data_IF_919554065202
#
_entry.id   IF_919554065202
#
_cell.length_a   1.000
_cell.length_b   1.000
_cell.length_c   1.000
_cell.angle_alpha   90.00
_cell.angle_beta   90.00
_cell.angle_gamma   90.00
#
_symmetry.space_group_name_H-M   'P 1'
#
loop_
_entity.id
_entity.type
_entity.pdbx_description
1 polymer ?
#
# COMPACT_ATOMS: atom_id res chain seq x y z
N UNK A 1 19.25 -42.95 6.99
CA UNK A 1 19.02 -41.26 6.70
C UNK A 1 20.09 -40.63 6.85
N UNK A 2 20.62 -39.64 6.31
CA UNK A 2 21.82 -38.88 6.70
C UNK A 2 21.23 -37.90 7.36
N UNK A 3 22.15 -37.56 8.59
CA UNK A 3 22.52 -36.26 9.92
C UNK A 3 21.96 -34.43 8.31
N UNK A 4 22.44 -34.89 6.91
CA UNK A 4 22.24 -33.72 6.40
C UNK A 4 21.01 -32.98 6.27
N UNK A 5 19.94 -33.85 6.14
CA UNK A 5 18.45 -32.49 6.45
C UNK A 5 18.43 -32.00 7.62
N UNK A 6 18.48 -32.57 8.76
CA UNK A 6 18.20 -31.46 10.05
C UNK A 6 19.18 -30.48 10.22
N UNK A 7 20.09 -30.64 9.24
CA UNK A 7 21.52 -28.95 9.16
C UNK A 7 20.77 -28.32 8.23
N UNK A 8 20.25 -28.56 7.13
CA UNK A 8 19.46 -27.63 6.15
C UNK A 8 18.48 -27.29 6.47
N UNK A 9 17.55 -27.40 7.94
CA UNK A 9 16.26 -26.76 8.43
C UNK A 9 16.95 -25.30 9.60
N UNK A 10 18.21 -25.97 9.94
CA UNK A 10 18.43 -24.76 10.80
C UNK A 10 19.30 -23.20 9.97
N UNK A 11 19.97 -23.82 9.08
CA UNK A 11 20.46 -23.02 8.26
C UNK A 11 19.66 -21.98 7.52
N UNK A 12 18.34 -22.82 6.82
CA UNK A 12 17.18 -22.27 6.33
C UNK A 12 16.86 -20.75 7.42
N UNK A 13 16.83 -21.09 8.80
CA UNK A 13 15.97 -20.50 8.98
C UNK A 13 17.05 -19.44 9.63
N UNK A 14 18.38 -19.60 9.37
CA UNK A 14 19.29 -18.69 9.36
C UNK A 14 18.93 -17.68 8.91
N UNK A 15 19.24 -17.93 7.72
CA UNK A 15 19.19 -17.46 6.51
C UNK A 15 18.07 -16.35 6.27
N UNK A 16 16.69 -17.01 6.50
CA UNK A 16 15.46 -15.81 6.75
C UNK A 16 15.31 -15.69 8.07
N UNK A 17 16.41 -15.50 8.73
CA UNK A 17 16.30 -14.48 9.99
C UNK A 17 17.40 -13.13 9.35
N UNK A 18 18.53 -13.16 8.71
CA UNK A 18 19.34 -12.39 7.79
C UNK A 18 18.65 -11.71 6.95
N UNK A 19 17.90 -12.33 6.20
CA UNK A 19 16.62 -11.59 4.72
C UNK A 19 16.20 -10.64 5.53
N UNK A 20 15.27 -10.99 6.69
CA UNK A 20 14.36 -10.12 7.34
C UNK A 20 15.22 -8.72 8.00
N UNK A 21 16.20 -9.16 8.49
CA UNK A 21 17.15 -7.96 9.16
C UNK A 21 17.97 -7.02 7.81
N UNK A 22 18.19 -7.98 6.99
CA UNK A 22 18.58 -6.91 5.52
C UNK A 22 17.35 -6.04 5.00
N UNK A 23 16.03 -6.72 4.87
CA UNK A 23 14.31 -5.86 4.36
C UNK A 23 14.27 -4.77 6.01
N UNK A 24 14.90 -5.40 6.89
CA UNK A 24 14.29 -3.93 7.60
C UNK A 24 15.42 -2.59 7.55
N UNK A 25 16.54 -2.80 7.30
CA UNK A 25 17.63 -1.53 6.78
C UNK A 25 17.56 -1.25 5.89
N UNK A 26 16.40 -1.74 4.41
CA UNK A 26 16.16 -0.83 3.77
C UNK A 26 14.91 0.40 4.16
N UNK A 27 15.40 1.28 5.30
CA UNK A 27 14.69 1.84 5.95
C UNK A 27 14.57 3.24 5.33
N UNK A 28 15.08 3.68 4.51
CA UNK A 28 14.57 5.00 3.58
C UNK A 28 13.41 4.71 2.31
N UNK A 29 13.06 3.54 2.30
CA UNK A 29 12.03 3.40 1.01
C UNK A 29 10.93 2.43 1.95
N UNK A 30 10.14 2.85 1.93
CA UNK A 30 8.78 1.68 2.58
C UNK A 30 8.57 1.11 0.96
N UNK A 31 8.23 1.58 0.38
CA UNK A 31 7.81 0.60 -1.18
C UNK A 31 9.01 -0.43 -1.44
N UNK A 32 10.15 -0.46 -1.53
CA UNK A 32 11.16 -1.03 -1.60
C UNK A 32 11.34 -2.31 -0.39
N UNK A 33 11.09 -1.68 0.83
CA UNK A 33 10.28 -2.47 2.05
C UNK A 33 9.34 -3.85 1.66
N UNK A 34 8.39 -3.22 1.07
CA UNK A 34 7.14 -4.25 0.71
C UNK A 34 7.79 -4.64 -0.57
N UNK A 35 8.16 -4.69 -1.59
CA UNK A 35 8.67 -5.71 -2.73
C UNK A 35 10.15 -6.48 -2.35
N UNK A 36 10.55 -6.07 -1.26
CA UNK A 36 12.29 -7.01 -0.81
C UNK A 36 11.29 -7.66 -0.12
N UNK A 37 10.03 -7.85 1.00
CA UNK A 37 9.26 -8.60 1.78
C UNK A 37 8.14 -9.50 0.25
N UNK A 38 7.94 -9.27 -0.63
CA UNK A 38 7.30 -10.09 -1.14
C UNK A 38 8.15 -10.78 -2.24
N UNK A 39 9.34 -10.43 -2.54
CA UNK A 39 10.44 -11.30 -3.29
C UNK A 39 10.77 -12.67 -2.41
N UNK A 40 11.06 -12.05 -0.84
CA UNK A 40 11.73 -13.21 0.24
C UNK A 40 10.40 -14.19 0.11
N UNK A 41 9.27 -13.71 0.10
CA UNK A 41 7.78 -14.71 0.50
C UNK A 41 7.85 -15.76 -0.96
N UNK A 42 8.16 -14.68 -1.90
CA UNK A 42 8.33 -16.02 -3.40
C UNK A 42 9.58 -17.16 -3.33
N UNK A 43 10.97 -16.11 -3.08
CA UNK A 43 11.68 -17.11 -2.73
C UNK A 43 11.73 -18.24 -2.11
N UNK A 44 11.06 -18.06 -0.41
CA UNK A 44 11.15 -18.87 0.51
C UNK A 44 9.96 -20.57 -0.19
N UNK A 45 8.74 -19.93 -0.80
CA UNK A 45 7.88 -21.00 -1.39
C UNK A 45 8.86 -21.79 -2.58
N UNK A 46 9.35 -21.02 -3.41
CA UNK A 46 9.77 -22.13 -4.30
C UNK A 46 11.16 -22.69 -3.69
N UNK A 47 11.60 -22.55 -2.90
CA UNK A 47 12.93 -23.09 -1.68
C UNK A 47 11.96 -23.97 -0.85
N UNK A 48 10.97 -24.11 -0.19
CA UNK A 48 10.15 -24.85 0.57
C UNK A 48 10.04 -26.00 -0.50
N UNK A 49 8.96 -25.84 -1.78
CA UNK A 49 8.38 -26.48 -2.73
C UNK A 49 9.99 -27.53 -3.11
N UNK A 50 10.70 -26.93 -3.79
CA UNK A 50 12.11 -27.69 -4.26
C UNK A 50 12.48 -28.73 -3.16
N UNK A 51 12.53 -27.68 -1.51
CA UNK A 51 12.97 -28.96 -0.70
C UNK A 51 12.21 -30.41 -0.32
N UNK A 52 10.45 -30.38 -0.33
CA UNK A 52 9.38 -31.29 -0.29
C UNK A 52 9.90 -32.20 -1.49
N UNK A 53 9.89 -31.50 -2.56
CA UNK A 53 10.57 -32.30 -3.84
C UNK A 53 11.40 -33.34 -3.51
N UNK A 54 12.86 -32.87 -3.24
CA UNK A 54 14.06 -33.69 -2.99
C UNK A 54 13.54 -34.44 -1.99
N UNK A 55 12.81 -34.43 -0.62
CA UNK A 55 12.83 -35.04 0.42
C UNK A 55 11.39 -35.93 -0.27
N UNK A 56 10.64 -36.00 -0.93
CA UNK A 56 10.13 -37.09 -1.41
C UNK A 56 10.82 -37.60 -2.71
N UNK A 57 11.44 -37.26 -3.27
CA UNK A 57 12.21 -38.35 -4.31
C UNK A 57 13.53 -39.22 -3.77
N UNK A 58 13.84 -39.14 -2.28
CA UNK A 58 15.12 -39.60 -1.60
C UNK A 58 14.23 -40.53 -0.96
N UNK A 59 12.79 -40.23 -0.11
CA UNK A 59 12.21 -41.16 0.18
C UNK A 59 11.40 -42.44 -1.11
N UNK A 60 11.44 -41.94 -2.29
CA UNK A 60 11.02 -42.84 -3.35
C UNK A 60 11.99 -44.01 -3.43
N UNK A 61 13.52 -43.39 -3.72
CA UNK A 61 14.70 -44.21 -3.81
C UNK A 61 14.91 -45.20 -2.73
N UNK A 62 14.37 -44.64 -1.66
CA UNK A 62 14.77 -45.81 -0.34
C UNK A 62 13.79 -46.89 0.24
N UNK A 63 12.75 -46.25 -0.69
CA UNK A 63 11.29 -46.99 -0.65
C UNK A 63 11.47 -48.42 -1.68
N UNK A 64 12.03 -48.01 -2.76
CA UNK A 64 12.10 -49.06 -4.12
C UNK A 64 13.23 -49.76 -3.45
N UNK A 65 14.54 -49.46 -3.25
CA UNK A 65 15.39 -50.02 -2.53
C UNK A 65 14.62 -50.98 -1.50
N UNK A 66 14.61 -50.61 -0.59
CA UNK A 66 13.99 -51.45 0.60
C UNK A 66 13.14 -52.48 0.12
N UNK A 67 12.16 -52.34 -0.56
CA UNK A 67 10.87 -53.45 -1.37
C UNK A 67 11.76 -54.58 -1.86
N UNK A 68 12.67 -53.90 -2.87
CA UNK A 68 14.03 -55.09 -3.47
C UNK A 68 14.82 -55.74 -2.76
N UNK A 69 15.11 -55.33 -1.81
CA UNK A 69 15.14 -56.18 -0.70
C UNK A 69 14.70 -57.03 -0.02
N UNK A 70 13.48 -56.70 0.22
CA UNK A 70 12.34 -57.36 1.07
C UNK A 70 11.97 -58.75 0.19
N UNK A 71 12.12 -58.52 -1.22
CA UNK A 71 11.76 -59.25 -2.46
C UNK A 71 12.68 -60.45 -2.42
N UNK A 72 14.12 -60.30 -2.74
CA UNK A 72 15.28 -60.70 -2.05
C UNK A 72 15.49 -61.86 -1.27
N UNK A 73 14.99 -61.08 -0.08
CA UNK A 73 14.94 -61.76 1.80
C UNK A 73 13.97 -63.26 0.82
N UNK A 74 12.39 -62.45 1.00
CA UNK A 74 11.63 -63.63 0.16
C UNK A 74 11.95 -64.47 -0.49
N UNK A 75 12.48 -64.20 -2.05
CA UNK A 75 12.85 -65.03 -2.68
C UNK A 75 14.47 -66.16 -2.01
N UNK A 76 14.34 -65.87 -1.50
CA UNK A 76 16.11 -66.60 -0.43
C UNK A 76 15.46 -67.77 0.50
N UNK A 77 14.25 -67.56 1.41
CA UNK A 77 13.21 -68.04 2.59
C UNK A 77 12.91 -68.91 1.04
N UNK A 78 12.23 -68.38 0.00
CA UNK A 78 11.43 -69.76 -0.87
C UNK A 78 12.34 -70.68 -0.77
N UNK A 79 13.33 -70.57 -1.27
CA UNK A 79 14.35 -71.17 -2.20
C UNK A 79 15.33 -71.99 -0.75
N UNK A 80 15.43 -71.82 -0.22
CA UNK A 80 15.66 -72.47 1.44
C UNK A 80 14.78 -73.45 1.52
N UNK A 81 13.61 -73.09 1.59
CA UNK A 81 12.51 -73.71 1.89
C UNK A 81 12.35 -74.94 0.77
N UNK A 82 12.41 -74.66 -0.27
CA UNK A 82 12.39 -75.78 -1.24
C UNK A 82 14.09 -76.44 -1.24
N UNK A 83 14.63 -76.34 -1.28
CA UNK A 83 16.28 -76.93 -1.43
C UNK A 83 16.42 -78.03 -0.12
N UNK A 84 15.49 -77.51 1.04
CA UNK A 84 15.93 -78.05 2.37
C UNK A 84 14.98 -79.36 2.14
N UNK A 85 13.16 -79.06 1.72
CA UNK A 85 11.98 -80.07 1.29
C UNK A 85 12.67 -81.00 0.60
N UNK A 86 13.36 -80.57 -0.96
CA UNK A 86 14.29 -81.85 -1.57
C UNK A 86 15.07 -82.71 -1.14
N UNK A 87 15.74 -82.14 0.09
CA UNK A 87 16.95 -82.97 0.95
C UNK A 87 16.00 -83.48 1.47
N UNK A 88 14.97 -83.41 2.38
CA UNK A 88 14.23 -84.32 3.25
C UNK A 88 13.91 -85.14 2.65
N UNK A 89 12.83 -85.13 1.66
CA UNK A 89 12.80 -86.26 0.34
C UNK A 89 13.83 -86.89 0.09
N UNK A 90 14.89 -86.84 0.00
CA UNK A 90 15.68 -87.70 -0.73
C UNK A 90 15.90 -88.61 0.30
N UNK A 91 16.72 -88.11 1.78
CA UNK A 91 16.60 -88.70 2.72
C UNK A 91 15.40 -89.86 3.39
N UNK A 92 14.64 -89.52 3.27
CA UNK A 92 13.08 -90.24 3.36
C UNK A 92 13.07 -91.50 2.13
N UNK A 93 13.73 -90.98 1.26
CA UNK A 93 13.34 -92.18 -0.30
C UNK A 93 14.47 -92.91 0.41
N UNK A 94 15.68 -92.79 0.52
CA UNK A 94 16.95 -93.59 0.93
C UNK A 94 16.85 -94.24 2.06
N UNK A 95 15.96 -93.95 3.52
CA UNK A 95 15.58 -94.36 4.13
C UNK A 95 14.51 -95.78 4.12
N UNK A 96 13.63 -95.78 3.10
CA UNK A 96 12.26 -96.45 2.51
C UNK A 96 13.30 -97.39 1.66
N UNK A 97 13.96 -97.00 0.72
CA UNK A 97 14.80 -97.66 -0.21
C UNK A 97 15.86 -99.00 0.92
N UNK A 98 16.47 -98.56 1.72
CA UNK A 98 17.12 -99.08 2.48
C UNK A 98 16.12 -100.35 3.43
N UNK A 99 15.42 -99.67 3.77
CA UNK A 99 14.08 -100.93 4.79
C UNK A 99 13.63 -101.49 3.44
N UNK A 100 13.59 -101.17 2.12
CA UNK A 100 13.15 -102.47 1.04
C UNK A 100 13.87 -103.45 0.87
N UNK A 101 15.14 -102.77 1.01
CA UNK A 101 16.49 -104.26 1.04
C UNK A 101 17.03 -104.73 1.77
N UNK A 102 16.59 -104.21 3.01
CA UNK A 102 16.81 -105.44 4.42
C UNK A 102 15.66 -106.20 4.05
N UNK A 103 14.48 -105.89 4.04
CA UNK A 103 13.54 -107.08 3.91
C UNK A 103 13.41 -107.75 2.99
N UNK A 104 14.22 -107.74 1.58
CA UNK A 104 14.59 -108.13 0.71
C UNK A 104 15.76 -109.24 0.43
N UNK A 105 16.89 -108.96 1.85
CA UNK A 105 17.62 -109.85 1.95
C UNK A 105 17.45 -110.94 2.95
N UNK A 106 17.07 -110.46 3.90
CA UNK A 106 16.20 -111.15 5.23
C UNK A 106 15.78 -112.37 4.50
N UNK A 107 14.78 -111.88 3.71
CA UNK A 107 13.69 -113.02 2.89
C UNK A 107 14.72 -113.96 2.23
N UNK A 108 16.02 -113.67 1.67
CA UNK A 108 16.39 -114.38 0.37
C UNK A 108 16.88 -115.16 1.72
N UNK A 109 17.74 -114.73 2.96
CA UNK A 109 18.35 -115.30 3.84
C UNK A 109 17.36 -116.63 4.26
N UNK A 110 16.25 -116.34 4.65
CA UNK A 110 15.31 -117.75 5.27
C UNK A 110 15.33 -118.68 3.70
N UNK A 111 15.12 -117.81 2.99
CA UNK A 111 14.70 -118.80 1.68
C UNK A 111 16.27 -119.92 1.69
N UNK A 112 17.16 -119.52 1.70
CA UNK A 112 18.53 -120.34 1.27
C UNK A 112 18.50 -121.07 3.09
N UNK A 113 18.62 -120.56 4.06
CA UNK A 113 18.25 -121.55 5.12
C UNK A 113 17.00 -122.28 4.97
N UNK A 114 16.14 -122.47 4.34
CA UNK A 114 15.13 -123.43 4.12
C UNK A 114 15.74 -124.37 3.17
N UNK A 115 16.38 -124.36 2.52
CA UNK A 115 16.73 -124.98 0.56
C UNK A 115 17.53 -125.81 1.66
N UNK A 116 19.08 -124.98 2.90
CA UNK A 116 20.00 -125.96 2.89
C UNK A 116 18.90 -126.89 4.42
N UNK A 117 18.36 -126.41 5.00
CA UNK A 117 17.72 -127.77 5.64
C UNK A 117 17.11 -128.89 5.32
N UNK A 118 16.69 -128.11 3.95
CA UNK A 118 15.79 -129.24 3.03
C UNK A 118 17.01 -130.46 2.54
N UNK A 119 18.26 -129.91 2.13
CA UNK A 119 18.99 -130.87 1.10
C UNK A 119 20.39 -131.10 2.77
N UNK A 120 20.05 -131.26 3.80
CA UNK A 120 20.57 -131.62 5.13
C UNK A 120 19.76 -132.80 5.55
N UNK A 121 18.64 -133.41 5.10
CA UNK A 121 17.26 -133.66 5.43
C UNK A 121 17.98 -135.76 5.70
N UNK A 122 19.07 -135.91 5.28
CA UNK A 122 19.25 -137.09 5.58
C UNK A 122 21.11 -137.25 6.57
N UNK A 123 21.38 -135.82 6.84
CA UNK A 123 22.48 -135.99 7.53
C UNK A 123 21.97 -135.84 9.14
N UNK A 124 23.22 -136.12 10.03
CA UNK A 124 22.95 -136.31 11.62
C UNK A 124 22.10 -134.83 12.17
N UNK A 125 21.97 -135.15 13.10
CA UNK A 125 21.06 -134.22 13.97
C UNK A 125 22.26 -133.03 14.43
N UNK A 126 23.07 -133.24 14.61
CA UNK A 126 24.44 -132.06 15.10
C UNK A 126 24.16 -131.73 13.56
N UNK A 127 24.68 -131.82 12.48
CA UNK A 127 24.60 -130.89 11.19
C UNK A 127 23.51 -129.98 10.82
N UNK A 128 22.25 -130.02 11.31
CA UNK A 128 21.27 -129.69 11.04
C UNK A 128 20.82 -128.60 12.59
N UNK A 129 21.41 -128.83 13.76
CA UNK A 129 21.29 -127.70 14.84
C UNK A 129 23.04 -126.70 14.48
N UNK A 130 23.80 -127.41 14.08
CA UNK A 130 24.79 -126.08 13.46
C UNK A 130 24.44 -125.15 11.90
N UNK A 131 23.96 -125.75 11.42
CA UNK A 131 22.91 -124.89 10.48
C UNK A 131 22.00 -124.04 10.60
N UNK A 132 21.43 -124.19 11.46
CA UNK A 132 20.57 -123.53 12.69
C UNK A 132 20.86 -122.21 13.33
N UNK A 133 21.97 -122.70 13.88
CA UNK A 133 22.65 -121.47 15.05
C UNK A 133 23.60 -120.74 13.79
N UNK A 134 24.30 -121.08 12.54
CA UNK A 134 25.07 -120.70 11.93
C UNK A 134 23.80 -119.58 11.01
N UNK A 135 22.73 -120.01 10.63
CA UNK A 135 21.47 -118.73 10.33
C UNK A 135 21.22 -118.22 10.95
N UNK A 136 20.97 -118.33 12.35
CA UNK A 136 20.57 -117.27 13.52
C UNK A 136 21.69 -116.16 13.72
N UNK A 137 22.71 -116.90 13.60
CA UNK A 137 24.37 -115.68 13.87
C UNK A 137 24.19 -115.04 12.95
N UNK A 138 23.64 -115.20 11.17
CA UNK A 138 23.98 -114.47 10.41
C UNK A 138 22.23 -113.13 10.33
N UNK A 139 21.53 -113.68 10.74
CA UNK A 139 20.16 -112.74 10.48
C UNK A 139 20.72 -111.96 11.86
N UNK A 140 21.14 -112.28 13.42
CA UNK A 140 21.25 -111.28 14.59
C UNK A 140 22.18 -110.58 14.25
N UNK A 141 23.19 -110.59 13.10
CA UNK A 141 24.25 -109.77 12.69
C UNK A 141 23.66 -108.82 11.57
N UNK A 142 22.96 -109.28 10.59
CA UNK A 142 22.36 -108.43 9.06
C UNK A 142 21.55 -107.28 10.41
N UNK A 143 20.24 -108.02 11.13
CA UNK A 143 19.44 -107.03 11.88
C UNK A 143 20.23 -106.26 12.72
N UNK A 144 21.32 -106.42 13.60
CA UNK A 144 22.24 -105.84 13.86
C UNK A 144 23.04 -104.36 12.95
N UNK A 145 23.34 -104.69 12.16
CA UNK A 145 24.11 -103.76 11.21
C UNK A 145 22.87 -102.85 10.34
N UNK A 146 21.70 -103.37 10.30
CA UNK A 146 20.38 -102.80 9.95
C UNK A 146 19.73 -101.37 10.81
N UNK A 147 19.87 -102.04 12.28
CA UNK A 147 19.56 -101.16 13.45
C UNK A 147 20.54 -99.94 13.41
N UNK A 148 21.79 -100.07 13.02
CA UNK A 148 22.83 -99.21 13.49
C UNK A 148 22.86 -97.95 11.88
N UNK A 149 22.51 -98.83 11.03
CA UNK A 149 22.60 -98.32 9.79
C UNK A 149 21.09 -97.22 9.18
N UNK A 150 19.93 -97.95 10.18
CA UNK A 150 18.66 -96.97 10.36
C UNK A 150 18.98 -96.01 11.17
N UNK A 151 19.44 -95.73 12.08
CA UNK A 151 19.55 -95.49 13.17
C UNK A 151 20.33 -94.08 12.94
N UNK A 152 21.58 -94.49 12.07
CA UNK A 152 22.52 -93.35 11.36
C UNK A 152 21.78 -92.74 10.34
N UNK A 153 21.06 -93.09 9.52
CA UNK A 153 20.06 -92.64 8.42
C UNK A 153 18.89 -91.42 9.08
N UNK A 154 18.15 -91.87 9.94
CA UNK A 154 17.50 -90.90 10.61
C UNK A 154 17.96 -90.11 11.69
N UNK A 155 19.41 -90.17 12.28
CA UNK A 155 20.13 -88.78 12.89
C UNK A 155 20.12 -88.13 11.66
N UNK A 156 20.93 -88.45 10.49
CA UNK A 156 21.48 -87.78 9.47
C UNK A 156 19.97 -87.04 8.52
N UNK A 157 18.56 -87.32 9.00
CA UNK A 157 17.38 -86.87 8.44
C UNK A 157 16.96 -85.71 9.44
N UNK A 158 17.49 -85.76 10.69
CA UNK A 158 17.22 -85.05 12.05
C UNK A 158 18.05 -84.09 11.87
N UNK A 159 19.41 -83.94 11.34
CA UNK A 159 20.13 -83.25 11.20
C UNK A 159 19.63 -81.63 10.16
N UNK A 160 19.61 -82.89 9.28
CA UNK A 160 19.08 -82.12 7.86
C UNK A 160 17.74 -81.05 8.11
N UNK A 161 16.70 -81.69 9.02
CA UNK A 161 15.42 -80.82 9.27
C UNK A 161 15.92 -79.69 9.97
N UNK A 162 17.02 -79.80 11.08
CA UNK A 162 17.60 -78.94 12.06
C UNK A 162 18.00 -78.02 11.24
N UNK A 163 19.21 -78.21 10.50
CA UNK A 163 19.56 -76.76 9.35
C UNK A 163 19.15 -75.97 8.83
N UNK A 164 18.54 -76.88 8.03
CA UNK A 164 17.37 -76.08 7.18
C UNK A 164 16.14 -75.37 7.88
N UNK A 165 15.73 -75.39 9.07
CA UNK A 165 14.89 -74.64 9.76
C UNK A 165 15.87 -73.61 10.24
N UNK A 166 17.35 -73.40 10.56
CA UNK A 166 18.21 -72.82 11.26
C UNK A 166 18.64 -71.70 10.02
N UNK A 167 19.09 -72.09 8.84
CA UNK A 167 19.32 -71.55 7.65
C UNK A 167 18.01 -70.53 7.54
N UNK A 168 16.79 -71.12 7.25
CA UNK A 168 15.32 -70.44 7.29
C UNK A 168 15.53 -69.15 8.53
N UNK A 169 15.47 -69.36 9.64
CA UNK A 169 15.05 -68.62 10.44
C UNK A 169 16.30 -67.32 10.45
N UNK A 170 17.53 -67.54 9.96
CA UNK A 170 18.41 -66.55 9.55
C UNK A 170 18.23 -65.58 9.04
N UNK A 171 17.42 -66.09 7.89
CA UNK A 171 16.75 -64.86 6.76
C UNK A 171 15.56 -64.10 6.82
N UNK A 172 15.28 -65.00 8.02
CA UNK A 172 13.64 -64.34 8.15
C UNK A 172 13.70 -63.43 9.64
N UNK A 173 15.15 -63.37 10.43
CA UNK A 173 15.31 -62.60 10.86
C UNK A 173 16.12 -61.36 9.94
N UNK A 174 16.97 -61.53 9.12
CA UNK A 174 17.44 -60.43 8.12
C UNK A 174 16.25 -59.62 7.75
N UNK A 175 15.43 -60.12 7.21
CA UNK A 175 13.94 -59.63 6.78
C UNK A 175 13.36 -58.69 8.03
N UNK A 176 13.33 -59.48 9.21
CA UNK A 176 12.30 -58.46 10.31
C UNK A 176 13.19 -57.00 10.45
N UNK A 177 14.92 -57.62 10.45
CA UNK A 177 15.87 -55.94 10.16
C UNK A 177 15.45 -55.14 9.67
N UNK A 178 15.18 -55.79 7.96
CA UNK A 178 15.09 -54.74 6.94
C UNK A 178 13.62 -53.81 7.49
N UNK A 179 12.41 -54.87 7.87
CA UNK A 179 11.06 -54.33 8.14
C UNK A 179 11.29 -53.17 8.97
N UNK A 180 12.08 -53.27 10.22
CA UNK A 180 12.40 -52.06 11.60
C UNK A 180 13.16 -51.09 10.94
N UNK A 181 14.00 -51.11 9.78
CA UNK A 181 14.95 -50.22 9.44
C UNK A 181 13.91 -49.27 8.48
N UNK A 182 13.36 -49.82 7.63
CA UNK A 182 11.95 -49.20 6.85
C UNK A 182 10.97 -48.65 7.45
N UNK A 183 10.34 -49.06 8.96
CA UNK A 183 9.83 -48.32 9.70
C UNK A 183 10.34 -47.12 10.40
N UNK A 184 11.41 -47.18 10.76
CA UNK A 184 12.28 -45.94 11.31
C UNK A 184 12.36 -44.99 10.18
N UNK A 185 12.81 -45.37 8.94
CA UNK A 185 13.54 -44.39 7.35
C UNK A 185 11.61 -43.50 7.59
N UNK A 186 10.56 -44.40 7.50
CA UNK A 186 9.64 -43.65 7.19
C UNK A 186 9.19 -42.53 8.52
N UNK A 187 9.27 -43.40 9.66
CA UNK A 187 8.97 -41.88 10.85
C UNK A 187 9.58 -40.84 10.90
N UNK A 188 11.18 -41.21 10.53
CA UNK A 188 12.21 -39.96 9.84
C UNK A 188 11.65 -39.18 9.25
N UNK A 189 11.08 -39.60 7.87
CA UNK A 189 10.65 -38.93 7.00
C UNK A 189 9.41 -38.37 7.36
N UNK A 190 8.38 -38.46 8.07
CA UNK A 190 7.34 -37.53 8.47
C UNK A 190 7.50 -36.97 9.51
N UNK A 191 8.56 -36.87 10.15
CA UNK A 191 9.21 -35.92 11.24
C UNK A 191 10.00 -34.80 10.55
N UNK A 192 10.31 -34.93 9.61
CA UNK A 192 11.49 -34.13 8.85
C UNK A 192 10.37 -33.28 8.29
N UNK A 193 9.54 -33.75 7.36
CA UNK A 193 8.72 -32.92 6.24
C UNK A 193 7.23 -32.53 7.10
N UNK A 194 7.21 -32.59 8.18
CA UNK A 194 6.26 -32.12 9.11
C UNK A 194 7.21 -30.79 9.85
N UNK A 195 8.18 -30.95 10.32
CA UNK A 195 9.05 -29.82 10.82
C UNK A 195 9.37 -28.87 9.93
N UNK A 196 9.41 -28.90 8.76
CA UNK A 196 10.07 -28.40 7.43
C UNK A 196 8.53 -27.37 7.24
N UNK A 197 7.70 -27.85 7.30
CA UNK A 197 6.16 -27.82 6.61
C UNK A 197 6.03 -26.42 8.20
N UNK A 198 5.89 -27.05 9.49
CA UNK A 198 5.54 -26.07 10.53
C UNK A 198 6.97 -24.74 10.53
N UNK A 199 8.42 -25.02 10.04
CA UNK A 199 8.81 -23.16 9.77
C UNK A 199 8.61 -22.90 8.67
N UNK A 200 7.96 -23.36 7.34
CA UNK A 200 7.24 -22.52 6.24
C UNK A 200 6.19 -21.95 6.69
N UNK A 201 5.58 -22.32 7.14
CA UNK A 201 4.06 -21.88 8.18
C UNK A 201 4.27 -20.79 8.80
N UNK A 202 5.35 -20.65 10.06
CA UNK A 202 5.70 -20.14 10.83
C UNK A 202 6.31 -18.80 10.18
N UNK A 203 7.35 -19.10 8.95
CA UNK A 203 8.02 -17.73 8.36
C UNK A 203 7.01 -17.03 7.39
N UNK A 204 6.14 -17.61 7.04
CA UNK A 204 5.16 -17.17 6.09
C UNK A 204 4.13 -16.60 7.01
N UNK A 205 3.87 -16.61 8.09
CA UNK A 205 3.24 -15.85 9.01
C UNK A 205 3.89 -14.24 9.41
N UNK A 206 5.44 -14.42 9.92
CA UNK A 206 5.93 -13.91 10.00
C UNK A 206 6.18 -12.79 8.86
N UNK A 207 6.63 -12.55 7.57
CA UNK A 207 6.72 -12.19 6.32
C UNK A 207 4.95 -11.56 6.40
N UNK A 208 4.64 -12.33 6.25
CA UNK A 208 2.94 -11.17 6.04
C UNK A 208 2.22 -10.56 7.40
N UNK A 209 2.49 -10.79 8.23
CA UNK A 209 2.67 -9.91 9.63
C UNK A 209 3.32 -8.41 9.30
N UNK A 210 4.42 -8.57 8.68
CA UNK A 210 5.43 -7.31 8.58
C UNK A 210 5.08 -6.84 7.68
N UNK A 211 4.61 -7.49 6.62
CA UNK A 211 4.02 -6.74 5.08
C UNK A 211 2.70 -5.68 5.57
N UNK A 212 2.20 -6.40 6.24
CA UNK A 212 0.32 -5.58 6.55
C UNK A 212 0.80 -4.59 7.93
N UNK A 213 1.91 -4.38 8.53
CA UNK A 213 2.23 -3.45 9.40
C UNK A 213 3.27 -2.50 8.11
N UNK A 214 3.72 -2.63 7.60
CA UNK A 214 4.33 -1.92 6.49
C UNK A 214 3.83 -1.12 5.95
N UNK A 215 2.36 -1.73 5.72
CA UNK A 215 1.31 -1.68 4.39
C UNK A 215 0.43 -0.23 4.96
N UNK A 216 -0.06 -0.49 6.78
CA UNK A 216 -0.37 0.73 7.53
C UNK A 216 0.63 1.83 8.03
N UNK A 217 1.48 1.63 7.67
CA UNK A 217 2.82 2.65 8.30
C UNK A 217 2.59 3.65 7.07
N UNK A 218 2.82 3.15 5.54
CA UNK A 218 2.83 3.77 4.62
C UNK A 218 1.49 4.51 4.65
N UNK A 219 0.24 3.86 4.64
CA UNK A 219 -0.69 4.62 4.46
C UNK A 219 -0.75 5.72 5.76
N UNK A 220 -0.51 6.03 6.85
CA UNK A 220 -0.43 7.16 8.04
C UNK A 220 0.95 7.34 7.22
N UNK A 221 1.77 7.55 7.15
CA UNK A 221 3.05 8.61 6.16
C UNK A 221 1.94 9.06 4.80
N UNK A 222 1.30 8.46 3.85
CA UNK A 222 0.97 9.33 2.94
C UNK A 222 -0.09 10.75 3.42
N UNK A 223 -0.93 10.29 4.34
CA UNK A 223 -2.21 10.70 4.91
C UNK A 223 -1.22 11.99 5.77
N UNK A 224 -0.22 12.30 6.49
CA UNK A 224 0.23 13.18 6.84
C UNK A 224 1.12 14.21 5.53
N UNK A 225 1.58 13.43 4.58
CA UNK A 225 1.81 13.87 3.93
C UNK A 225 1.34 15.41 2.68
N UNK A 226 0.20 14.47 2.82
CA UNK A 226 -1.03 15.28 1.66
C UNK A 226 -1.54 16.23 2.72
N UNK A 227 -1.53 16.30 4.10
CA UNK A 227 -2.06 16.98 4.85
C UNK A 227 -1.34 18.16 5.14
N UNK A 228 0.31 17.94 4.87
CA UNK A 228 1.16 19.24 4.80
C UNK A 228 1.22 19.74 3.45
N UNK A 229 1.02 19.05 2.64
CA UNK A 229 0.86 19.37 1.23
C UNK A 229 -0.63 20.47 1.04
N UNK A 230 -1.74 19.91 1.23
CA UNK A 230 -3.24 20.59 1.12
C UNK A 230 -2.75 21.94 2.48
N UNK A 231 -1.99 21.69 3.54
CA UNK A 231 -1.93 23.15 4.41
C UNK A 231 -1.37 24.16 3.92
N UNK A 232 0.04 23.83 2.76
CA UNK A 232 0.91 25.11 2.54
C UNK A 232 -0.10 25.66 1.06
N UNK A 233 -1.26 24.68 -0.10
CA UNK A 233 -1.87 25.10 -0.47
C UNK A 233 -3.08 26.03 -0.14
N UNK A 234 -3.45 25.88 1.41
CA UNK A 234 -5.00 26.34 1.78
C UNK A 234 -3.85 27.95 2.09
N UNK A 235 -2.70 27.59 2.69
CA UNK A 235 -1.68 29.10 3.07
C UNK A 235 -1.70 30.24 1.71
N UNK A 236 -0.96 29.49 0.77
CA UNK A 236 -1.18 29.95 -0.39
C UNK A 236 -2.46 30.92 -1.33
N UNK A 237 -3.46 30.32 -1.30
CA UNK A 237 -4.68 30.56 -1.58
C UNK A 237 -5.26 31.45 -0.53
N UNK A 238 -4.77 31.48 0.70
CA UNK A 238 -4.94 32.73 1.63
C UNK A 238 -4.62 34.05 1.22
N UNK A 239 -3.32 33.56 1.22
CA UNK A 239 -2.40 34.81 0.79
C UNK A 239 -2.62 35.69 -0.41
N UNK A 240 -3.57 34.24 -1.57
CA UNK A 240 -3.50 35.36 -3.07
C UNK A 240 -4.68 36.29 -2.95
N UNK A 241 -5.72 35.42 -1.94
CA UNK A 241 -7.20 36.14 -2.04
C UNK A 241 -7.17 37.46 -1.17
N UNK A 242 -5.98 37.17 -0.14
CA UNK A 242 -5.58 38.81 1.01
C UNK A 242 -5.48 39.79 0.09
N UNK A 243 -4.13 39.33 -0.95
CA UNK A 243 -3.65 40.22 -1.81
C UNK A 243 -5.00 40.98 -2.78
N UNK A 244 -5.56 39.91 -3.95
CA UNK A 244 -6.27 40.25 -4.66
C UNK A 244 -7.37 41.21 -3.62
N UNK A 245 -8.07 41.03 -2.46
CA UNK A 245 -9.21 41.71 -1.78
C UNK A 245 -8.37 43.30 -1.79
N UNK A 246 -7.10 43.45 -1.04
CA UNK A 246 -6.29 44.76 -1.06
C UNK A 246 -6.23 45.52 -2.49
N UNK A 247 -6.00 44.98 -3.72
CA UNK A 247 -6.12 45.15 -5.00
C UNK A 247 -7.16 45.38 -5.33
N UNK A 248 -8.48 44.90 -5.42
CA UNK A 248 -9.60 45.27 -5.25
C UNK A 248 -10.42 46.29 -4.63
N UNK A 249 -10.07 46.61 -3.68
CA UNK A 249 -10.29 47.97 -2.52
C UNK A 249 -9.28 49.13 -2.82
N UNK A 250 -8.28 49.19 -3.50
CA UNK A 250 -7.17 50.20 -3.82
C UNK A 250 -7.91 50.93 -4.85
N UNK A 251 -8.17 49.65 -6.18
CA UNK A 251 -8.91 50.32 -7.26
C UNK A 251 -10.57 50.90 -7.22
N UNK A 252 -11.19 50.19 -6.13
CA UNK A 252 -12.35 50.81 -6.26
C UNK A 252 -12.27 51.84 -5.63
N UNK A 253 -11.18 52.61 -4.51
CA UNK A 253 -11.10 53.95 -3.95
C UNK A 253 -10.82 54.61 -5.06
N UNK A 254 -9.80 54.59 -6.16
CA UNK A 254 -9.16 55.05 -7.36
C UNK A 254 -10.39 55.63 -8.26
N UNK A 255 -11.26 54.65 -8.78
CA UNK A 255 -12.33 55.02 -9.05
C UNK A 255 -13.38 55.70 -8.54
N UNK A 256 -13.43 55.48 -7.43
CA UNK A 256 -14.73 56.95 -6.03
C UNK A 256 -13.56 57.76 -6.61
N UNK A 257 -12.82 57.85 -6.02
CA UNK A 257 -12.22 59.19 -6.12
C UNK A 257 -12.11 60.13 -7.50
N UNK A 258 -11.83 59.33 -8.78
CA UNK A 258 -11.87 60.08 -10.03
C UNK A 258 -13.82 60.65 -10.19
N UNK A 259 -14.65 59.81 -9.79
CA UNK A 259 -16.36 59.79 -9.82
C UNK A 259 -16.20 61.46 -9.45
N UNK A 260 -15.72 61.16 -8.08
CA UNK A 260 -15.67 62.35 -7.23
C UNK A 260 -15.04 63.82 -7.82
N UNK A 261 -13.91 63.51 -8.48
CA UNK A 261 -13.58 64.86 -9.43
C UNK A 261 -13.91 65.31 -9.97
N UNK A 262 -14.77 64.36 -11.18
CA UNK A 262 -15.90 64.98 -12.23
C UNK A 262 -17.09 65.72 -11.35
N UNK A 263 -17.71 65.46 -10.47
CA UNK A 263 -18.24 66.84 -9.62
C UNK A 263 -17.63 67.59 -8.93
N UNK A 264 -16.63 67.40 -8.69
CA UNK A 264 -15.73 68.45 -8.45
C UNK A 264 -15.51 69.77 -9.11
N UNK A 265 -14.89 69.35 -10.10
CA UNK A 265 -14.96 70.33 -11.72
C UNK A 265 -15.56 71.39 -12.27
N UNK A 266 -17.03 70.96 -11.43
CA UNK A 266 -18.19 71.89 -12.07
C UNK A 266 -17.93 73.36 -10.77
N UNK A 267 -17.25 73.27 -9.61
CA UNK A 267 -17.22 74.76 -8.90
C UNK A 267 -16.36 75.27 -9.42
N UNK A 268 -15.10 75.20 -10.59
CA UNK A 268 -14.26 76.24 -11.01
C UNK A 268 -15.10 77.27 -11.69
N UNK A 269 -15.62 76.07 -12.69
CA UNK A 269 -16.83 77.08 -13.30
C UNK A 269 -17.68 77.99 -13.23
N UNK A 270 -17.94 77.71 -12.48
CA UNK A 270 -18.83 78.66 -11.48
C UNK A 270 -18.52 79.75 -10.88
N UNK A 271 -17.55 79.42 -9.99
CA UNK A 271 -16.52 80.95 -9.39
C UNK A 271 -15.80 81.32 -10.47
N UNK A 272 -15.41 81.08 -11.78
CA UNK A 272 -14.74 81.72 -12.45
C UNK A 272 -15.45 82.75 -12.64
N UNK A 273 -16.98 82.18 -13.62
CA UNK A 273 -18.32 83.05 -13.94
C UNK A 273 -18.76 84.16 -12.88
N UNK A 274 -18.98 83.83 -11.71
CA UNK A 274 -19.18 84.85 -10.65
C UNK A 274 -17.96 85.96 -10.26
N UNK A 275 -16.38 85.58 -10.43
CA UNK A 275 -15.95 86.31 -10.52
C UNK A 275 -15.73 87.25 -11.53
N UNK A 276 -16.21 86.63 -12.77
CA UNK A 276 -15.93 87.71 -14.20
C UNK A 276 -17.54 88.76 -13.87
N UNK A 277 -18.42 88.12 -13.24
CA UNK A 277 -19.84 88.84 -12.89
C UNK A 277 -19.03 90.49 -11.54
N UNK A 278 -18.52 90.08 -10.68
CA UNK A 278 -18.08 90.86 -9.74
C UNK A 278 -16.98 91.69 -10.46
N UNK A 279 -15.98 91.38 -11.26
CA UNK A 279 -15.13 92.13 -11.52
C UNK A 279 -15.40 93.76 -12.79
N UNK A 280 -16.41 92.84 -13.45
CA UNK A 280 -17.03 94.07 -14.56
C UNK A 280 -18.09 94.76 -13.32
N UNK A 281 -18.28 94.93 -12.15
CA UNK A 281 -19.12 95.60 -11.03
C UNK A 281 -18.35 96.05 -10.70
N UNK A 282 -16.65 96.07 -10.32
CA UNK A 282 -16.30 96.53 -9.53
C UNK A 282 -14.79 97.32 -10.51
N UNK A 283 -15.05 97.40 -11.48
CA UNK A 283 -13.74 98.24 -11.96
C UNK A 283 -12.33 99.05 -11.24
N UNK A 284 -11.19 98.46 -10.75
CA UNK A 284 -10.23 98.92 -10.26
C UNK A 284 -10.15 100.44 -10.41
N UNK A 285 -10.57 100.91 -11.66
CA UNK A 285 -10.54 102.41 -12.20
C UNK A 285 -11.53 103.72 -11.86
N UNK A 286 -12.26 103.17 -11.46
CA UNK A 286 -12.84 104.52 -10.31
C UNK A 286 -13.62 105.05 -11.20
N UNK A 287 -14.26 104.69 -12.78
CA UNK A 287 -15.10 104.97 -13.52
C UNK A 287 -16.49 104.49 -13.47
N UNK A 288 -17.54 105.67 -13.83
CA UNK A 288 -18.74 104.91 -13.85
C UNK A 288 -19.01 103.81 -14.03
N UNK A 289 -19.84 103.51 -13.56
CA UNK A 289 -20.13 101.71 -13.91
C UNK A 289 -21.41 102.08 -15.55
N UNK A 290 -20.84 101.39 -16.51
CA UNK A 290 -21.36 100.97 -17.57
C UNK A 290 -20.82 99.35 -17.74
N UNK A 291 -21.69 98.60 -17.47
CA UNK A 291 -21.97 97.32 -18.16
C UNK A 291 -22.64 96.89 -19.71
N UNK A 292 -22.27 96.28 -20.95
CA UNK A 292 -22.94 96.68 -21.81
C UNK A 292 -24.09 95.46 -21.86
N UNK A 293 -24.88 95.79 -22.31
CA UNK A 293 -26.14 94.74 -22.39
C UNK A 293 -25.57 93.55 -23.14
N UNK A 294 -25.84 92.16 -22.51
CA UNK A 294 -25.45 90.80 -23.03
C UNK A 294 -23.81 90.59 -22.76
N UNK A 295 -22.92 91.39 -21.96
CA UNK A 295 -21.76 91.44 -21.57
C UNK A 295 -20.97 90.22 -20.97
N UNK A 296 -22.21 90.03 -19.89
CA UNK A 296 -22.57 88.39 -19.32
C UNK A 296 -22.99 87.56 -19.32
N UNK A 297 -23.99 87.57 -20.60
CA UNK A 297 -24.54 86.64 -20.87
C UNK A 297 -24.51 85.51 -20.92
N UNK A 298 -22.34 85.24 -21.13
CA UNK A 298 -21.78 83.97 -21.67
C UNK A 298 -21.57 83.09 -20.36
N UNK A 299 -21.57 84.13 -19.41
CA UNK A 299 -21.43 83.54 -17.63
C UNK A 299 -22.51 83.13 -16.91
N UNK A 300 -23.38 84.04 -17.25
CA UNK A 300 -24.99 82.97 -16.58
C UNK A 300 -25.46 81.55 -17.39
N UNK A 301 -25.35 82.26 -19.09
CA UNK A 301 -25.45 80.93 -19.26
C UNK A 301 -24.71 79.82 -18.70
N UNK A 302 -23.26 79.70 -18.38
CA UNK A 302 -22.08 79.04 -18.23
C UNK A 302 -23.04 78.67 -16.44
N UNK A 303 -23.13 79.21 -15.86
CA UNK A 303 -23.37 78.91 -14.65
C UNK A 303 -25.04 78.31 -14.42
N UNK A 304 -25.39 78.33 -15.22
CA UNK A 304 -26.66 77.09 -15.82
C UNK A 304 -26.27 75.79 -16.22
N UNK A 305 -25.56 75.98 -17.58
CA UNK A 305 -25.40 74.94 -17.22
C UNK A 305 -24.08 74.45 -16.68
N UNK A 306 -23.35 74.47 -15.55
CA UNK A 306 -22.67 73.80 -14.68
C UNK A 306 -23.62 73.13 -13.52
N UNK A 307 -24.56 73.96 -13.28
CA UNK A 307 -25.49 73.86 -12.44
C UNK A 307 -26.08 72.11 -12.37
N UNK A 308 -26.67 72.52 -13.70
CA UNK A 308 -27.22 71.28 -14.84
C UNK A 308 -26.21 69.80 -14.36
N UNK A 309 -24.76 69.72 -14.76
CA UNK A 309 -23.91 68.97 -15.04
C UNK A 309 -23.76 68.83 -13.37
N UNK A 310 -23.53 69.32 -12.76
CA UNK A 310 -23.24 69.42 -11.67
C UNK A 310 -24.27 68.13 -10.75
N UNK A 311 -25.35 68.54 -11.16
CA UNK A 311 -26.37 67.18 -10.62
C UNK A 311 -26.89 66.15 -11.18
N UNK A 312 -26.50 66.29 -12.55
CA UNK A 312 -25.90 64.64 -13.00
C UNK A 312 -25.13 63.85 -12.34
N UNK A 313 -23.62 64.47 -12.52
CA UNK A 313 -22.67 63.94 -12.06
C UNK A 313 -23.07 63.44 -10.51
N UNK A 314 -23.41 64.25 -9.45
CA UNK A 314 -24.11 63.66 -8.26
C UNK A 314 -24.90 62.45 -8.35
N UNK A 315 -26.07 62.83 -9.16
CA UNK A 315 -26.32 61.44 -9.70
C UNK A 315 -26.23 60.21 -10.16
N UNK A 316 -25.27 60.28 -10.77
CA UNK A 316 -24.37 58.98 -11.24
C UNK A 316 -23.39 58.72 -10.35
N UNK A 317 -22.60 59.58 -9.50
CA UNK A 317 -21.97 59.03 -8.45
C UNK A 317 -22.57 58.33 -7.11
N UNK A 318 -24.32 58.56 -6.69
CA UNK A 318 -24.21 57.91 -5.95
C UNK A 318 -25.13 56.57 -6.54
N UNK A 319 -25.89 56.80 -7.70
CA UNK A 319 -25.78 55.23 -8.49
C UNK A 319 -24.32 54.35 -8.29
N UNK A 320 -22.97 54.72 -8.88
CA UNK A 320 -21.99 54.38 -8.83
C UNK A 320 -21.64 53.81 -7.76
N UNK A 321 -21.76 54.39 -6.15
CA UNK A 321 -21.38 54.03 -5.14
C UNK A 321 -21.96 53.01 -4.42
N UNK A 322 -23.51 53.23 -5.16
CA UNK A 322 -23.94 52.03 -4.09
C UNK A 322 -23.87 50.89 -5.09
N UNK A 323 -23.61 50.80 -6.18
CA UNK A 323 -23.17 49.62 -6.80
C UNK A 323 -21.34 48.76 -6.52
N UNK A 324 -20.90 50.10 -5.77
CA UNK A 324 -19.32 49.52 -5.49
C UNK A 324 -19.64 48.82 -4.27
N UNK A 325 -18.83 47.64 -4.15
CA UNK A 325 -18.76 46.80 -2.83
C UNK A 325 -17.24 46.96 -2.58
N UNK A 326 -16.62 47.19 -1.30
CA UNK A 326 -15.38 46.88 -0.72
C UNK A 326 -14.47 48.27 -1.03
N UNK A 327 -15.36 49.33 -0.99
CA UNK A 327 -14.65 50.92 -0.64
C UNK A 327 -14.62 51.33 0.23
N UNK A 328 -13.70 52.10 1.04
CA UNK A 328 -13.33 52.46 1.93
C UNK A 328 -14.41 53.42 2.68
N UNK A 329 -15.47 52.87 3.87
CA UNK A 329 -16.82 54.09 4.54
C UNK A 329 -15.88 55.12 4.60
N UNK A 330 -15.01 54.96 4.85
CA UNK A 330 -14.07 56.89 5.27
C UNK A 330 -14.22 57.83 4.32
N UNK A 331 -13.56 57.01 2.69
CA UNK A 331 -13.51 57.86 1.93
C UNK A 331 -14.82 58.32 1.45
N UNK A 332 -16.21 56.91 1.28
CA UNK A 332 -16.69 57.88 0.87
C UNK A 332 -17.64 58.57 1.61
N UNK A 333 -17.59 58.76 3.32
CA UNK A 333 -18.14 59.85 3.94
C UNK A 333 -17.42 61.06 3.80
N UNK A 334 -15.88 61.24 3.33
CA UNK A 334 -15.27 62.51 2.84
C UNK A 334 -15.74 63.08 1.89
N UNK A 335 -15.87 62.00 0.64
CA UNK A 335 -16.81 62.78 -0.70
C UNK A 335 -18.06 63.31 -0.44
N UNK A 336 -18.98 62.52 0.76
CA UNK A 336 -20.69 63.02 0.61
C UNK A 336 -20.27 64.02 1.01
N UNK A 337 -19.00 64.07 2.01
CA UNK A 337 -19.62 65.38 2.76
C UNK A 337 -19.42 66.79 2.28
N UNK A 338 -18.44 66.56 0.71
CA UNK A 338 -18.21 67.79 0.48
C UNK A 338 -18.84 67.79 -0.81
N UNK A 339 -19.33 67.12 -1.32
CA UNK A 339 -20.73 66.60 -2.40
C UNK A 339 -21.90 67.93 -1.52
N UNK A 340 -21.58 67.30 -0.40
CA UNK A 340 -23.29 68.15 0.44
C UNK A 340 -22.93 69.35 0.33
N UNK A 341 -21.15 70.15 0.65
CA UNK A 341 -21.22 71.25 0.74
C UNK A 341 -21.23 72.12 -0.51
N UNK A 342 -21.04 71.63 -2.00
CA UNK A 342 -21.33 71.95 -2.76
C UNK A 342 -22.70 72.07 -3.06
N UNK A 343 -23.18 70.75 -2.86
CA UNK A 343 -24.66 71.41 -3.26
C UNK A 343 -25.23 72.29 -2.63
N UNK A 344 -24.89 72.60 -1.25
CA UNK A 344 -25.93 73.78 -0.66
C UNK A 344 -25.01 75.36 -1.55
N UNK A 345 -23.86 75.20 -2.05
CA UNK A 345 -23.89 76.65 -3.20
C UNK A 345 -24.08 76.28 -3.93
N UNK A 346 -23.58 75.49 -4.75
CA UNK A 346 -24.52 75.40 -6.14
C UNK A 346 -26.31 75.30 -6.56
N UNK A 347 -26.73 74.98 -5.04
CA UNK A 347 -27.88 75.09 -5.06
C UNK A 347 -28.77 76.62 -4.20
N UNK A 348 -27.62 77.34 -3.63
CA UNK A 348 -28.17 78.75 -3.61
C UNK A 348 -29.15 79.44 -3.65
N UNK A 349 -30.14 80.19 -3.31
CA UNK A 349 -31.37 80.86 -4.06
C UNK A 349 -30.81 82.17 -4.58
N UNK A 350 -29.44 82.61 -3.92
CA UNK A 350 -28.57 83.70 -4.85
C UNK A 350 -28.00 83.82 -6.17
N UNK A 351 -27.72 82.10 -6.24
CA UNK A 351 -27.60 82.19 -7.79
C UNK A 351 -28.40 82.15 -8.68
N UNK A 352 -29.56 81.31 -7.95
CA UNK A 352 -31.17 81.38 -8.76
C UNK A 352 -30.90 83.28 -9.46
N UNK A 353 -30.97 83.89 -8.48
CA UNK A 353 -31.73 85.02 -8.75
C UNK A 353 -30.36 85.80 -9.11
N UNK A 354 -29.38 85.43 -9.88
CA UNK A 354 -28.37 86.42 -10.13
C UNK A 354 -28.09 85.84 -12.03
N UNK A 355 -28.34 85.08 -11.97
CA UNK A 355 -28.61 83.92 -13.57
C UNK A 355 -30.13 84.50 -14.02
N UNK A 356 -31.34 84.94 -13.18
CA UNK A 356 -32.42 84.94 -14.39
C UNK A 356 -32.72 86.33 -13.70
N UNK A 357 -32.28 87.12 -13.07
CA UNK A 357 -32.49 88.24 -13.02
C UNK A 357 -31.92 89.51 -12.76
N UNK A 358 -30.56 89.55 -12.96
CA UNK A 358 -29.63 90.24 -12.81
C UNK A 358 -29.33 91.01 -14.19
N UNK A 359 -29.14 89.75 -15.52
CA UNK A 359 -29.27 89.71 -16.85
C UNK A 359 -30.84 91.39 -17.30
N UNK A 360 -31.70 91.04 -16.80
CA UNK A 360 -33.00 91.37 -16.93
C UNK A 360 -33.19 93.22 -16.18
N UNK A 361 -32.21 93.02 -15.25
CA UNK A 361 -31.99 94.26 -14.38
C UNK A 361 -30.85 95.23 -15.06
N UNK A 362 -29.74 94.57 -16.07
CA UNK A 362 -28.53 95.53 -16.68
C UNK A 362 -29.63 95.59 -17.87
N UNK A 363 -30.55 95.29 -18.61
CA UNK A 363 -31.13 95.29 -19.58
C UNK A 363 -32.20 96.61 -20.06
N UNK A 364 -33.00 96.68 -18.52
CA UNK A 364 -33.34 97.79 -18.15
C UNK A 364 -32.77 98.90 -17.55
N UNK A 365 -31.75 98.99 -17.33
CA UNK A 365 -30.58 100.08 -16.92
C UNK A 365 -31.17 99.97 -15.15
N UNK A 366 -31.51 98.77 -14.62
CA UNK A 366 -32.41 99.17 -13.33
C UNK A 366 -31.05 98.67 -12.34
N UNK A 367 -29.82 99.86 -12.40
CA UNK A 367 -28.56 99.46 -11.60
C UNK A 367 -28.35 99.24 -10.35
N UNK A 368 -29.52 100.05 -9.57
CA UNK A 368 -29.09 99.88 -7.66
C UNK A 368 -29.61 97.99 -7.89
N UNK A 369 -30.62 97.17 -8.69
CA UNK A 369 -30.95 95.77 -8.26
C UNK A 369 -29.52 95.03 -8.66
N UNK A 370 -29.28 95.65 -10.00
CA UNK A 370 -27.88 94.90 -10.29
C UNK A 370 -26.82 95.16 -9.58
N UNK A 371 -26.41 96.09 -9.01
CA UNK A 371 -25.62 96.30 -7.55
C UNK A 371 -25.64 95.29 -6.62
N UNK A 372 -27.30 95.20 -5.98
CA UNK A 372 -27.99 93.83 -5.60
C UNK A 372 -27.28 92.95 -5.78
N UNK A 373 -27.64 92.27 -6.80
CA UNK A 373 -27.04 90.41 -7.07
C UNK A 373 -25.81 90.64 -7.71
N UNK A 374 -25.28 91.88 -7.80
CA UNK A 374 -23.74 91.83 -8.06
C UNK A 374 -22.96 91.50 -6.42
N UNK A 375 -23.27 92.26 -5.45
CA UNK A 375 -22.58 91.97 -4.42
C UNK A 375 -23.04 90.39 -3.77
N UNK A 376 -24.66 89.85 -3.82
CA UNK A 376 -24.68 88.80 -3.92
C UNK A 376 -23.34 87.70 -4.61
N UNK A 377 -23.58 88.15 -5.35
CA UNK A 377 -22.08 87.37 -6.90
C UNK A 377 -20.87 87.28 -5.90
N UNK A 378 -20.82 88.71 -5.59
CA UNK A 378 -19.61 88.75 -5.17
C UNK A 378 -19.42 87.90 -3.34
N UNK A 379 -20.40 87.62 -2.71
CA UNK A 379 -20.81 87.02 -1.45
C UNK A 379 -20.54 85.34 -1.91
N UNK A 380 -21.03 84.84 -2.99
CA UNK A 380 -20.76 83.55 -3.18
C UNK A 380 -19.61 83.13 -3.81
N UNK A 381 -19.40 83.96 -5.05
CA UNK A 381 -17.53 83.98 -5.30
C UNK A 381 -16.72 83.47 -4.29
N UNK A 382 -16.96 84.55 -2.66
CA UNK A 382 -15.74 84.22 -1.50
C UNK A 382 -16.36 82.72 -1.22
N UNK A 383 -17.60 82.47 -1.11
CA UNK A 383 -17.92 81.11 -0.47
C UNK A 383 -17.15 79.60 -1.11
N UNK A 384 -17.38 80.09 -2.83
CA UNK A 384 -16.66 79.32 -3.71
C UNK A 384 -15.37 79.27 -3.89
N UNK A 385 -14.43 80.53 -3.46
CA UNK A 385 -12.87 80.45 -3.82
C UNK A 385 -12.10 79.59 -2.28
N UNK A 386 -13.47 79.95 -1.13
CA UNK A 386 -12.77 79.05 0.19
C UNK A 386 -13.40 77.38 -0.30
N UNK A 387 -14.38 77.36 -0.51
CA UNK A 387 -14.65 75.76 -1.02
C UNK A 387 -13.95 74.96 -1.83
N UNK A 388 -13.19 75.99 -3.46
CA UNK A 388 -12.39 75.22 -4.15
C UNK A 388 -11.09 75.03 -3.38
N UNK A 389 -10.76 76.05 -2.82
CA UNK A 389 -9.53 75.91 -1.61
C UNK A 389 -9.55 74.55 -0.82
N UNK A 390 -10.46 74.27 -0.39
CA UNK A 390 -10.92 73.23 0.73
C UNK A 390 -11.14 71.96 -0.28
N UNK A 391 -11.42 72.07 -1.55
CA UNK A 391 -11.48 70.51 -2.52
C UNK A 391 -10.52 70.56 -2.41
N UNK A 392 -9.23 71.53 -3.10
CA UNK A 392 -7.89 70.78 -3.82
C UNK A 392 -7.47 70.13 -2.61
N UNK A 393 -7.17 70.78 -1.61
CA UNK A 393 -6.26 70.27 -0.93
C UNK A 393 -7.25 69.13 -0.07
N UNK A 394 -8.31 68.64 0.15
CA UNK A 394 -9.11 67.67 0.24
C UNK A 394 -9.03 66.46 -0.79
N UNK A 395 -9.20 66.77 -2.03
CA UNK A 395 -8.60 65.78 -3.12
C UNK A 395 -6.80 64.80 -2.95
N UNK A 396 -6.87 66.41 -2.89
CA UNK A 396 -5.06 65.76 -2.78
C UNK A 396 -4.46 65.16 -1.76
N UNK A 397 -5.02 65.44 -0.02
CA UNK A 397 -5.07 64.35 0.97
C UNK A 397 -5.84 62.96 0.55
N UNK A 398 -6.90 62.99 -0.18
CA UNK A 398 -7.79 61.75 -0.31
C UNK A 398 -6.67 60.51 -1.33
N UNK A 399 -6.27 61.47 -2.26
CA UNK A 399 -5.24 60.64 -3.05
C UNK A 399 -3.92 60.33 -2.90
N UNK A 400 -3.03 61.33 -1.87
CA UNK A 400 -2.39 60.54 -0.98
C UNK A 400 -2.53 59.44 -0.59
N UNK A 401 -3.89 59.37 0.26
CA UNK A 401 -4.21 58.78 1.49
C UNK A 401 -4.84 56.75 0.77
N UNK A 402 -4.97 57.21 -0.47
CA UNK A 402 -5.99 55.90 -1.07
C UNK A 402 -5.32 55.31 -2.60
N UNK A 403 -4.62 56.63 -3.03
CA UNK A 403 -3.50 56.29 -4.11
C UNK A 403 -2.55 55.97 -4.39
N UNK A 404 -1.69 56.69 -3.46
CA UNK A 404 -0.40 56.54 -3.30
C UNK A 404 -0.19 55.49 -2.21
N UNK A 405 0.48 53.94 -2.09
CA UNK A 405 0.35 52.73 -1.38
C UNK A 405 1.00 53.12 -0.27
N UNK A 406 0.87 53.06 0.81
CA UNK A 406 1.16 52.25 2.20
C UNK A 406 1.39 50.51 1.92
N UNK A 407 2.45 50.39 1.86
CA UNK A 407 3.31 48.92 2.42
C UNK A 407 2.04 49.13 3.33
N UNK A 408 1.54 47.94 3.55
CA UNK A 408 0.61 47.78 4.92
C UNK A 408 -0.03 48.49 5.30
N UNK A 409 -1.43 48.57 5.33
CA UNK A 409 -2.64 48.49 5.98
C UNK A 409 -3.21 47.17 6.09
N UNK A 410 -2.61 46.79 7.68
CA UNK A 410 -3.32 45.47 7.72
C UNK A 410 -4.79 45.41 8.45
N UNK A 411 -5.30 44.62 6.99
CA UNK A 411 -6.67 43.99 7.19
C UNK A 411 -7.52 44.01 8.47
N UNK A 412 -8.50 44.86 8.09
CA UNK A 412 -9.67 45.07 9.05
C UNK A 412 -10.12 43.49 9.28
N UNK A 413 -9.53 43.36 11.29
CA UNK A 413 -9.99 42.06 11.56
C UNK A 413 -11.52 42.66 11.90
N UNK A 414 -12.78 41.85 11.48
CA UNK A 414 -14.08 42.15 11.70
C UNK A 414 -13.96 40.61 12.54
#
# INVERSE_FOLDING_TARGET
>A
MDPVFLGCIVLASQAFNAAMDAADRLSANPKARVEALKKMSQEREESHQEAMKKLKESQEEFESSSRRKEEEANERIRAQKEENNELIESHKLRIKNEEEKHEAEVKMMNQEHLLTVQKLKSESKEVKEKAEIEHKMKVDKMEKEYKNESESAKQKLEIARLEGKEKVAKVEKEKEELVQQRRKGLDEYVRVMTEMHEIYLKHSKEINDKNRQLKLENAKLRRKEISKENNKALEHIKHNYDQLLVQLTQQNSRNVLERFRLIANHAIPIHNSLKSIRDEFNPGTGTALTVDTGRLDPDFEKVREEINRFNFEKTNYTQYVMNTNLTDPRLFKTCSDFITQMSKLVGANELSLICSHMPRAIDNGKWEDARTYARMSTQLCEKFSALNLSLENGINQLTLDYTQAPEARPAIQQ
#
